data_IF_835327926027
#
_entry.id   IF_835327926027
#
_cell.length_a   1.000
_cell.length_b   1.000
_cell.length_c   1.000
_cell.angle_alpha   90.00
_cell.angle_beta   90.00
_cell.angle_gamma   90.00
#
_symmetry.space_group_name_H-M   'P 1'
#
loop_
_entity.id
_entity.type
_entity.pdbx_description
1 polymer ?
#
# COMPACT_ATOMS: atom_id res chain seq x y z
N UNK A 1 -8.15 -6.57 -1.62
CA UNK A 1 -7.64 -5.48 -0.56
C UNK A 1 -7.98 -4.59 0.19
N UNK A 2 -9.18 -4.33 0.51
CA UNK A 2 -9.71 -3.31 1.21
C UNK A 2 -10.10 -4.34 3.18
N UNK A 3 -9.88 -3.52 3.70
CA UNK A 3 -9.53 -4.04 4.92
C UNK A 3 -11.15 -3.98 5.70
N UNK A 4 -11.81 -4.49 6.30
CA UNK A 4 -13.15 -4.21 6.39
C UNK A 4 -13.58 -4.36 7.90
N UNK A 5 -12.29 -4.67 9.13
CA UNK A 5 -11.94 -4.64 10.34
C UNK A 5 -12.44 -3.17 10.88
N UNK A 6 -12.29 -2.82 11.92
CA UNK A 6 -12.90 -1.64 13.23
C UNK A 6 -11.07 -0.68 12.84
N UNK A 7 -11.07 0.51 12.60
CA UNK A 7 -9.71 1.29 12.70
C UNK A 7 -10.24 2.30 14.04
N UNK A 8 -9.14 2.33 14.95
CA UNK A 8 -9.23 3.50 15.85
C UNK A 8 -8.97 4.91 15.04
N UNK A 9 -9.60 5.81 15.31
CA UNK A 9 -8.98 7.14 15.08
C UNK A 9 -8.15 7.82 15.33
N UNK A 10 -6.45 7.70 14.59
CA UNK A 10 -5.52 8.33 15.16
C UNK A 10 -5.19 9.41 14.68
N UNK A 11 -4.45 10.68 15.30
CA UNK A 11 -4.36 12.06 14.18
C UNK A 11 -3.31 11.68 13.53
N UNK A 12 -3.20 11.72 12.25
CA UNK A 12 -2.15 11.83 11.14
C UNK A 12 -2.02 10.67 10.81
N UNK A 13 -2.99 9.12 11.00
CA UNK A 13 -3.22 8.01 10.67
C UNK A 13 -4.10 8.06 9.54
N UNK A 14 -3.64 6.91 8.13
CA UNK A 14 -4.67 7.02 7.27
C UNK A 14 -5.39 5.50 7.34
N UNK A 15 -6.49 5.87 7.17
CA UNK A 15 -6.96 4.48 6.96
C UNK A 15 -6.91 3.79 5.53
N UNK A 16 -6.71 2.37 5.71
CA UNK A 16 -5.84 1.55 4.97
C UNK A 16 -6.56 1.54 3.17
N UNK A 17 -7.83 1.40 3.58
CA UNK A 17 -8.69 1.42 2.05
C UNK A 17 -8.33 3.06 1.50
N UNK A 18 -8.06 4.05 2.28
CA UNK A 18 -7.94 5.37 1.09
C UNK A 18 -6.40 4.99 0.38
N UNK A 19 -5.56 4.34 0.96
CA UNK A 19 -4.18 3.79 1.25
C UNK A 19 -4.64 3.10 -0.48
N UNK A 20 -5.33 2.21 -0.62
CA UNK A 20 -5.44 1.04 -1.68
C UNK A 20 -5.93 2.08 -2.21
N UNK A 21 -6.73 3.07 -2.44
CA UNK A 21 -7.54 3.97 -3.41
C UNK A 21 -6.45 4.81 -4.01
N UNK A 22 -5.40 5.00 -2.81
CA UNK A 22 -4.84 6.51 -3.99
C UNK A 22 -3.67 5.39 -4.67
N UNK A 23 -3.02 4.45 -4.26
CA UNK A 23 -2.26 3.57 -5.13
C UNK A 23 -3.22 3.26 -6.60
N UNK A 24 -4.66 2.80 -6.25
CA UNK A 24 -5.05 2.14 -7.34
C UNK A 24 -4.92 3.36 -8.32
N UNK A 25 -4.98 4.65 -7.62
CA UNK A 25 -5.61 6.12 -8.41
C UNK A 25 -4.45 6.20 -9.44
N UNK A 26 -3.06 6.21 -9.09
CA UNK A 26 -1.81 6.14 -9.28
C UNK A 26 -2.04 5.41 -10.84
N UNK A 27 -1.73 4.25 -10.39
CA UNK A 27 -1.58 3.35 -11.52
C UNK A 27 -3.20 3.40 -12.53
N UNK A 28 -3.88 4.11 -12.03
CA UNK A 28 -5.48 4.03 -12.89
C UNK A 28 -5.88 2.45 -13.12
N UNK A 29 -6.20 1.72 -11.92
CA UNK A 29 -6.60 0.65 -11.80
C UNK A 29 -7.49 0.22 -11.19
N UNK A 30 -8.52 -0.47 -11.30
CA UNK A 30 -10.11 -0.62 -9.60
C UNK A 30 -9.09 -1.59 -8.74
N UNK A 31 -9.50 -1.63 -7.57
CA UNK A 31 -8.68 -2.01 -6.45
C UNK A 31 -9.77 -4.02 -6.87
N UNK A 32 -10.75 -4.17 -7.72
CA UNK A 32 -11.03 -4.92 -7.86
C UNK A 32 -9.94 -6.24 -8.45
N UNK A 33 -9.10 -5.81 -9.61
CA UNK A 33 -8.03 -5.95 -10.71
C UNK A 33 -6.78 -6.05 -10.06
N UNK A 34 -6.89 -6.19 -8.99
CA UNK A 34 -5.24 -5.63 -8.35
C UNK A 34 -4.44 -7.46 -8.18
N UNK A 35 -5.55 -9.04 -7.92
CA UNK A 35 -5.10 -9.82 -7.73
C UNK A 35 -5.08 -10.64 -9.22
N UNK A 36 -5.26 -10.02 -10.27
CA UNK A 36 -5.29 -10.53 -11.82
C UNK A 36 -4.22 -9.18 -12.59
N UNK A 37 -3.79 -8.32 -11.90
CA UNK A 37 -2.87 -7.66 -12.80
C UNK A 37 -1.67 -8.70 -13.12
N UNK A 38 -1.23 -8.13 -14.11
CA UNK A 38 0.20 -9.00 -15.23
C UNK A 38 1.15 -7.59 -15.44
N UNK A 39 2.13 -7.77 -16.25
CA UNK A 39 3.24 -9.11 -15.40
C UNK A 39 3.05 -9.18 -13.86
N UNK A 40 3.44 -10.46 -13.08
CA UNK A 40 3.93 -10.57 -11.70
C UNK A 40 4.99 -8.93 -10.92
N UNK A 41 5.63 -8.43 -11.99
CA UNK A 41 6.14 -7.65 -11.58
C UNK A 41 5.82 -6.31 -11.32
N UNK A 42 4.57 -6.10 -12.10
CA UNK A 42 3.90 -5.23 -12.09
C UNK A 42 2.74 -5.35 -10.77
N UNK A 43 2.20 -6.24 -10.45
CA UNK A 43 1.49 -6.82 -9.76
C UNK A 43 2.19 -6.77 -8.15
N UNK A 44 3.58 -7.59 -8.11
CA UNK A 44 4.61 -6.66 -7.01
C UNK A 44 4.95 -5.32 -6.81
N UNK A 45 4.63 -4.39 -7.72
CA UNK A 45 4.95 -3.33 -7.56
C UNK A 45 3.75 -2.75 -6.61
N UNK A 46 2.85 -2.42 -7.25
CA UNK A 46 1.18 -2.11 -6.64
C UNK A 46 0.79 -2.71 -5.41
N UNK A 47 1.07 -4.17 -5.03
CA UNK A 47 0.93 -4.46 -3.81
C UNK A 47 1.90 -4.22 -3.10
N UNK A 48 3.23 -4.11 -3.35
CA UNK A 48 4.48 -3.59 -2.08
C UNK A 48 4.06 -2.10 -2.10
N UNK A 49 3.60 -1.49 -2.58
CA UNK A 49 3.34 -0.14 -2.32
C UNK A 49 2.25 0.22 -1.41
N UNK A 50 1.08 -1.09 -1.49
CA UNK A 50 -0.10 -0.50 -0.66
C UNK A 50 0.59 -1.25 1.10
N UNK A 51 1.28 -2.32 0.80
CA UNK A 51 2.04 -2.92 2.32
C UNK A 51 2.50 -1.88 2.82
N UNK A 52 3.70 -1.27 2.21
CA UNK A 52 4.42 0.08 2.33
C UNK A 52 3.98 0.88 3.21
N UNK A 53 2.97 1.28 2.15
CA UNK A 53 2.18 2.92 3.10
C UNK A 53 1.10 2.30 4.10
N UNK A 54 0.49 1.28 4.18
CA UNK A 54 -0.66 0.75 5.15
C UNK A 54 0.86 0.48 6.34
N UNK A 55 1.95 -0.34 6.28
CA UNK A 55 2.88 -0.19 6.83
C UNK A 55 3.39 1.32 8.24
N UNK A 56 3.79 2.16 7.16
CA UNK A 56 3.88 3.57 7.56
C UNK A 56 3.18 4.59 7.79
N UNK A 57 1.90 4.65 7.56
CA UNK A 57 0.82 5.57 7.78
C UNK A 57 -0.38 5.47 8.06
N UNK A 58 -0.46 3.53 7.84
CA UNK A 58 -1.95 2.91 7.90
C UNK A 58 -2.34 3.18 9.79
N UNK A 59 -3.38 3.64 9.70
CA UNK A 59 -4.11 3.26 11.26
C UNK A 59 -4.50 1.77 11.66
N UNK A 60 -3.62 0.89 10.81
CA UNK A 60 -4.03 -0.05 11.77
C UNK A 60 -2.43 -1.00 11.54
N UNK A 61 -2.12 -1.94 12.24
CA UNK A 61 -0.93 -2.74 12.21
C UNK A 61 -0.88 -3.67 10.86
N UNK A 62 0.17 -3.92 10.04
CA UNK A 62 0.39 -4.41 8.90
C UNK A 62 0.19 -5.89 9.32
N UNK A 63 0.50 -6.27 10.38
CA UNK A 63 -0.23 -7.64 10.82
C UNK A 63 -1.54 -8.03 10.41
N UNK A 64 -2.18 -6.92 11.38
CA UNK A 64 -3.66 -7.04 11.60
C UNK A 64 -4.25 -7.22 10.16
N UNK A 65 -3.79 -5.83 9.16
CA UNK A 65 -4.46 -5.84 7.51
C UNK A 65 -4.10 -6.96 6.90
N UNK A 66 -3.02 -7.86 7.19
CA UNK A 66 -2.96 -8.76 6.62
C UNK A 66 -4.05 -10.31 6.84
N UNK A 67 -4.33 -10.26 8.43
CA UNK A 67 -4.70 -11.16 8.42
C UNK A 67 -6.20 -10.81 8.11
N UNK A 68 -6.66 -9.50 8.07
CA UNK A 68 -8.20 -9.05 7.58
C UNK A 68 -8.70 -9.53 6.09
N UNK A 69 -7.35 -8.89 5.25
CA UNK A 69 -6.94 -9.17 3.66
C UNK A 69 -6.64 -10.38 2.84
N UNK A 70 -6.33 -10.86 3.93
CA UNK A 70 -5.98 -12.82 3.41
C UNK A 70 -4.75 -12.77 2.69
N UNK A 71 -3.53 -11.94 3.26
CA UNK A 71 -2.17 -11.74 3.08
C UNK A 71 -1.32 -12.57 3.71
N UNK A 72 -0.69 -13.31 3.83
CA UNK A 72 0.69 -13.44 4.03
C UNK A 72 1.50 -12.17 4.94
N UNK A 73 1.70 -12.44 6.52
CA UNK A 73 2.37 -11.63 7.17
C UNK A 73 3.84 -11.61 7.03
N UNK A 74 4.25 -12.98 6.85
CA UNK A 74 6.14 -12.49 6.03
C UNK A 74 5.95 -11.94 4.24
N UNK A 75 5.54 -12.52 4.23
CA UNK A 75 5.52 -11.67 2.50
C UNK A 75 5.44 -10.34 2.69
N UNK A 76 4.19 -10.12 3.52
CA UNK A 76 4.26 -8.82 3.23
C UNK A 76 5.45 -7.71 4.07
N UNK A 77 6.05 -7.97 5.12
CA UNK A 77 7.10 -7.67 5.39
C UNK A 77 8.02 -7.36 4.79
N UNK A 78 7.91 -8.37 3.48
CA UNK A 78 9.16 -8.76 3.02
C UNK A 78 8.84 -7.95 2.12
N UNK A 79 7.66 -7.57 1.15
CA UNK A 79 7.18 -6.48 0.21
C UNK A 79 7.77 -4.78 0.77
N UNK A 80 7.42 -5.13 2.39
CA UNK A 80 7.82 -3.49 2.21
C UNK A 80 9.57 -3.03 2.50
N UNK A 81 9.86 -4.03 2.96
CA UNK A 81 11.61 -4.06 2.83
C UNK A 81 12.23 -3.61 1.68
N UNK A 82 11.59 -4.36 0.50
CA UNK A 82 12.03 -4.54 -0.68
C UNK A 82 11.66 -3.15 -1.36
N UNK A 83 10.29 -3.08 -1.17
CA UNK A 83 9.69 -1.25 -1.93
C UNK A 83 10.78 -0.43 -1.36
N UNK A 84 11.03 -0.57 0.00
CA UNK A 84 11.27 0.25 0.45
C UNK A 84 12.99 1.12 -0.05
N UNK A 85 13.27 -0.04 0.13
CA UNK A 85 14.99 0.04 -0.98
C UNK A 85 14.46 0.70 -2.34
N UNK A 86 13.91 -0.08 -2.43
CA UNK A 86 13.48 1.22 -4.21
C UNK A 86 13.02 2.27 -3.92
N UNK A 87 12.20 2.36 -3.23
CA UNK A 87 12.17 4.23 -3.20
C UNK A 87 13.63 4.52 -2.66
N UNK A 88 14.78 3.89 -1.81
CA UNK A 88 15.30 4.75 -1.77
C UNK A 88 16.43 4.65 -2.26
N UNK A 89 16.47 3.57 -3.42
CA UNK A 89 17.35 3.38 -4.76
C UNK A 89 16.88 4.26 -5.74
N UNK A 90 16.08 5.13 -5.87
CA UNK A 90 15.49 5.85 -6.83
C UNK A 90 14.85 4.99 -8.26
N UNK A 91 14.61 3.35 -7.62
CA UNK A 91 13.86 2.66 -8.79
C UNK A 91 12.67 2.95 -9.11
N UNK A 92 12.31 2.97 -10.44
CA UNK A 92 10.78 3.11 -10.90
C UNK A 92 10.40 1.70 -10.93
N UNK A 93 8.92 1.54 -10.88
CA UNK A 93 8.07 2.70 -10.75
C UNK A 93 8.00 3.49 -8.88
N UNK A 94 8.46 2.11 -8.30
CA UNK A 94 8.14 2.87 -6.68
C UNK A 94 8.52 4.27 -6.32
N UNK A 95 9.66 4.76 -6.95
CA UNK A 95 10.09 5.95 -6.65
C UNK A 95 9.37 7.59 -7.07
N UNK A 96 8.56 7.13 -8.34
CA UNK A 96 8.07 8.52 -8.12
C UNK A 96 6.57 8.48 -7.67
N UNK A 97 5.98 7.34 -7.89
CA UNK A 97 4.84 6.73 -7.30
C UNK A 97 4.75 7.02 -5.55
N UNK A 98 5.79 6.76 -4.84
CA UNK A 98 6.21 6.98 -3.34
C UNK A 98 5.62 8.28 -3.38
N UNK A 99 6.26 9.35 -3.70
CA UNK A 99 6.08 11.07 -3.96
C UNK A 99 4.97 11.53 -4.19
N UNK A 100 3.71 10.90 -4.99
CA UNK A 100 2.73 11.16 -5.69
C UNK A 100 1.79 10.40 -4.45
N UNK A 101 1.67 9.35 -4.50
CA UNK A 101 1.01 8.50 -2.83
C UNK A 101 1.04 9.43 -1.89
N UNK A 102 2.07 9.60 -1.24
CA UNK A 102 2.46 10.48 -0.11
C UNK A 102 1.65 10.87 -0.38
N UNK A 103 1.76 12.25 -0.80
CA UNK A 103 1.42 13.49 -1.06
C UNK A 103 -0.49 13.38 -0.94
N UNK A 104 -0.57 12.42 -1.97
CA UNK A 104 -2.39 12.11 -2.13
C UNK A 104 -2.83 12.04 -0.75
N UNK A 105 -2.18 10.91 -0.04
CA UNK A 105 -2.98 10.82 1.46
C UNK A 105 -2.71 11.33 2.83
N UNK A 106 -1.57 12.43 2.88
CA UNK A 106 -1.67 13.10 3.45
C UNK A 106 -1.85 14.49 3.14
N UNK A 107 -2.56 14.82 2.55
CA UNK A 107 -2.82 16.12 1.63
C UNK A 107 -4.16 16.83 2.60
N UNK A 108 -5.08 15.58 2.77
CA UNK A 108 -6.45 15.36 3.08
C UNK A 108 -6.70 15.88 4.60
N UNK A 109 -6.72 16.78 4.71
CA UNK A 109 -7.24 17.38 6.53
C UNK A 109 -8.67 17.60 6.65
#
# INVERSE_FOLDING_TARGET
MYYTGKTEERKGAVHPNRIVDAVCDYFEIAQMEIDTLKPKEYKDAVVGLIMYFVCLYGSVLLDEYCKNTGYGVFEAREMVSRTGKMIWDREQPAHSAHAAIKEAITQNK
#
